data_IF_550261584210
#
_entry.id   IF_550261584210
#
_cell.length_a   1.000
_cell.length_b   1.000
_cell.length_c   1.000
_cell.angle_alpha   90.00
_cell.angle_beta   90.00
_cell.angle_gamma   90.00
#
_symmetry.space_group_name_H-M   'P 1'
#
loop_
_entity.id
_entity.type
_entity.pdbx_description
1 polymer ?
#
# COMPACT_ATOMS: atom_id res chain seq x y z
N UNK A 1 16.40 -5.32 -5.47
CA UNK A 1 14.75 -5.22 -6.02
C UNK A 1 14.41 -6.47 -7.34
N UNK A 2 15.37 -6.90 -7.86
CA UNK A 2 14.48 -8.08 -8.37
C UNK A 2 14.29 -8.98 -7.55
N UNK A 3 15.13 -9.19 -6.20
CA UNK A 3 15.02 -10.30 -5.31
C UNK A 3 13.24 -10.06 -5.17
N UNK A 4 12.66 -8.65 -4.50
CA UNK A 4 11.55 -8.49 -3.74
C UNK A 4 10.26 -8.83 -5.24
N UNK A 5 10.65 -8.46 -6.43
CA UNK A 5 10.11 -9.06 -7.94
C UNK A 5 9.73 -11.02 -7.57
N UNK A 6 10.51 -11.28 -7.85
CA UNK A 6 10.67 -13.14 -7.34
C UNK A 6 10.40 -13.72 -6.21
N UNK A 7 10.07 -13.16 -5.41
CA UNK A 7 9.14 -13.13 -4.00
C UNK A 7 7.68 -12.98 -4.24
N UNK A 8 7.46 -11.58 -5.07
CA UNK A 8 6.21 -11.35 -5.40
C UNK A 8 5.43 -12.19 -6.68
N UNK A 9 6.47 -12.62 -7.41
CA UNK A 9 6.31 -13.68 -8.47
C UNK A 9 5.80 -15.03 -7.40
N UNK A 10 6.65 -15.64 -6.81
CA UNK A 10 6.36 -17.06 -5.85
C UNK A 10 4.76 -16.56 -5.46
N UNK A 11 4.64 -15.70 -4.64
CA UNK A 11 3.10 -15.47 -4.03
C UNK A 11 2.48 -15.39 -5.22
N UNK A 12 2.39 -15.06 -6.42
CA UNK A 12 1.64 -15.09 -7.68
C UNK A 12 1.17 -16.33 -8.25
N UNK A 13 2.50 -17.10 -8.35
CA UNK A 13 2.59 -18.65 -8.78
C UNK A 13 1.44 -19.50 -7.70
N UNK A 14 2.06 -19.28 -6.18
CA UNK A 14 1.20 -19.86 -5.12
C UNK A 14 -0.51 -19.43 -5.36
N UNK A 15 -1.07 -18.16 -5.66
CA UNK A 15 -2.15 -18.11 -5.69
C UNK A 15 -2.74 -18.22 -6.48
N UNK A 16 -2.39 -18.71 -7.44
CA UNK A 16 -2.92 -19.48 -8.51
C UNK A 16 -3.85 -20.89 -8.06
N UNK A 17 -2.92 -21.77 -7.08
CA UNK A 17 -3.09 -22.75 -6.82
C UNK A 17 -3.95 -22.76 -5.00
N UNK A 18 -4.07 -21.40 -4.54
CA UNK A 18 -4.73 -21.54 -2.99
C UNK A 18 -6.50 -21.22 -3.47
N UNK A 19 -6.49 -21.91 -2.44
CA UNK A 19 -8.62 -21.71 -2.16
C UNK A 19 -8.86 -20.43 -2.00
N UNK A 20 -9.20 -19.72 -2.70
CA UNK A 20 -9.60 -17.93 -2.78
C UNK A 20 -11.07 -17.94 -2.16
N UNK A 21 -11.58 -18.88 -1.61
CA UNK A 21 -13.02 -18.74 -1.02
C UNK A 21 -13.77 -18.30 0.08
N UNK A 22 -12.49 -17.82 0.56
CA UNK A 22 -12.50 -16.91 1.49
C UNK A 22 -12.08 -15.60 1.97
N UNK A 23 -12.29 -14.89 2.80
CA UNK A 23 -11.55 -13.35 2.97
C UNK A 23 -10.10 -12.69 3.43
N UNK A 24 -9.28 -14.05 3.65
CA UNK A 24 -8.28 -14.18 4.31
C UNK A 24 -6.87 -14.93 3.56
N UNK A 25 -6.92 -15.48 2.55
CA UNK A 25 -6.86 -16.51 2.09
C UNK A 25 -5.32 -16.45 1.54
N UNK A 26 -4.76 -14.75 1.31
CA UNK A 26 -3.79 -14.28 1.06
C UNK A 26 -2.83 -14.84 2.67
N UNK A 27 -3.26 -14.79 4.09
CA UNK A 27 -2.72 -15.44 5.24
C UNK A 27 -2.15 -16.77 5.14
N UNK A 28 -2.22 -17.57 4.29
CA UNK A 28 -2.11 -18.67 4.40
C UNK A 28 -0.47 -19.17 3.51
N UNK A 29 -0.40 -17.81 2.90
CA UNK A 29 1.16 -17.97 2.12
C UNK A 29 2.47 -18.09 3.33
N UNK A 30 3.28 -19.65 3.11
CA UNK A 30 4.09 -19.50 3.85
C UNK A 30 5.72 -18.57 4.20
N UNK A 31 5.59 -17.41 3.00
CA UNK A 31 6.80 -17.22 2.49
C UNK A 31 6.71 -15.22 2.80
N UNK A 32 5.56 -15.09 3.39
CA UNK A 32 4.94 -13.70 3.34
C UNK A 32 6.49 -12.58 4.42
N UNK A 33 7.21 -13.43 5.45
CA UNK A 33 8.63 -13.12 6.25
C UNK A 33 9.07 -12.68 5.08
N UNK A 34 9.97 -13.26 4.07
CA UNK A 34 10.65 -13.01 2.63
C UNK A 34 10.29 -11.55 1.66
N UNK A 35 8.85 -11.43 1.66
CA UNK A 35 8.41 -10.48 1.27
C UNK A 35 8.52 -9.37 2.27
N UNK A 36 8.31 -9.54 3.50
CA UNK A 36 8.51 -8.33 4.40
C UNK A 36 10.11 -7.88 4.55
N UNK A 37 10.92 -8.65 4.15
CA UNK A 37 12.40 -8.45 4.18
C UNK A 37 12.85 -7.77 2.79
N UNK A 38 12.29 -8.02 2.18
CA UNK A 38 12.83 -7.34 0.70
C UNK A 38 12.01 -6.35 0.69
N UNK A 39 10.76 -5.97 0.91
CA UNK A 39 10.00 -4.51 1.28
C UNK A 39 10.87 -3.59 2.03
N UNK A 40 11.17 -3.90 3.28
CA UNK A 40 12.08 -2.92 4.41
C UNK A 40 13.42 -2.92 3.52
N UNK A 41 14.28 -3.32 3.00
CA UNK A 41 15.67 -3.54 2.13
C UNK A 41 15.02 -2.41 0.86
N UNK A 42 14.20 -2.31 0.53
CA UNK A 42 14.05 -1.75 -0.82
C UNK A 42 13.85 -0.05 -0.19
N UNK A 43 12.63 -0.15 0.98
CA UNK A 43 12.11 1.29 1.26
C UNK A 43 13.91 1.75 1.92
N UNK A 44 14.51 1.01 2.75
CA UNK A 44 15.58 1.52 3.19
C UNK A 44 16.77 1.64 2.25
N UNK A 45 16.58 1.42 1.23
CA UNK A 45 17.51 1.55 0.27
C UNK A 45 17.85 2.39 -0.47
N UNK A 46 16.46 2.54 -1.79
CA UNK A 46 15.86 3.06 -2.68
C UNK A 46 14.45 3.95 -3.00
N UNK A 47 14.54 5.50 -3.14
CA UNK A 47 13.63 6.28 -2.86
C UNK A 47 12.37 5.83 -4.27
N UNK A 48 11.46 5.99 -3.76
CA UNK A 48 10.21 5.57 -4.61
C UNK A 48 9.70 6.15 -6.07
N UNK A 49 10.45 7.70 -6.34
CA UNK A 49 10.88 8.63 -7.57
C UNK A 49 12.02 7.71 -8.48
N UNK A 50 12.44 7.10 -8.24
CA UNK A 50 13.44 6.07 -8.47
C UNK A 50 12.78 5.02 -9.07
N UNK A 51 11.76 4.36 -8.87
CA UNK A 51 11.44 2.97 -9.05
C UNK A 51 10.41 3.23 -10.65
N UNK A 52 10.89 1.86 -11.50
CA UNK A 52 10.18 2.09 -12.91
C UNK A 52 8.54 1.69 -12.63
N UNK A 53 7.77 1.61 -13.20
CA UNK A 53 6.33 1.72 -13.73
C UNK A 53 6.24 0.08 -13.29
N UNK A 54 7.23 -1.16 -13.20
CA UNK A 54 7.14 -2.83 -13.22
C UNK A 54 6.88 -2.29 -11.66
N UNK A 55 8.24 -1.93 -10.90
CA UNK A 55 8.23 -2.07 -8.91
C UNK A 55 6.99 -1.42 -8.47
N UNK A 56 6.81 -0.23 -8.84
CA UNK A 56 5.23 0.79 -8.29
C UNK A 56 4.25 -0.45 -8.11
N UNK A 57 3.68 -0.76 -9.22
CA UNK A 57 2.86 -2.01 -9.91
C UNK A 57 2.61 -3.37 -8.99
N UNK A 58 4.22 -3.88 -8.90
CA UNK A 58 3.96 -5.17 -8.06
C UNK A 58 4.22 -4.79 -6.35
N UNK A 59 4.77 -3.55 -6.16
CA UNK A 59 4.41 -3.31 -4.49
C UNK A 59 3.62 -3.29 -4.02
N UNK A 60 2.93 -1.72 -5.22
CA UNK A 60 1.25 -1.49 -4.28
C UNK A 60 0.26 -3.51 -5.27
N UNK A 61 0.38 -4.19 -5.79
CA UNK A 61 0.34 -5.17 -5.45
C UNK A 61 -0.05 -6.53 -4.24
N UNK A 62 1.21 -5.97 -3.83
CA UNK A 62 2.02 -6.92 -2.97
C UNK A 62 1.43 -5.90 -1.25
N UNK A 63 1.55 -5.04 -2.00
CA UNK A 63 0.64 -3.67 -0.43
C UNK A 63 -1.21 -4.66 -0.63
N UNK A 64 -1.45 -4.70 -1.76
CA UNK A 64 -3.23 -5.23 -1.35
C UNK A 64 -3.15 -6.62 -0.86
N UNK A 65 -1.93 -7.85 -1.75
CA UNK A 65 -2.67 -8.54 -0.77
C UNK A 65 -2.17 -8.93 0.07
N UNK A 66 -1.07 -8.52 1.17
CA UNK A 66 -1.17 -7.90 2.95
C UNK A 66 -1.99 -7.33 3.81
N UNK A 67 -3.75 -7.21 3.00
CA UNK A 67 -4.42 -6.13 3.41
C UNK A 67 -5.35 -6.71 4.89
N UNK A 68 -4.63 -8.19 5.13
CA UNK A 68 -5.35 -8.68 6.75
C UNK A 68 -4.34 -8.13 7.46
N UNK A 69 -2.75 -8.70 7.79
CA UNK A 69 -1.92 -8.21 8.13
C UNK A 69 -1.46 -7.06 8.39
N UNK A 70 -1.73 -5.72 7.30
CA UNK A 70 -0.74 -4.49 7.48
C UNK A 70 0.29 -4.41 7.85
N UNK A 71 0.96 -5.72 6.95
CA UNK A 71 2.62 -5.33 7.95
C UNK A 71 3.08 -4.07 6.57
N UNK A 72 3.06 -4.69 5.54
CA UNK A 72 3.86 -3.59 4.70
C UNK A 72 3.04 -2.16 4.75
N UNK A 73 2.21 -1.71 4.95
CA UNK A 73 1.44 -0.42 5.52
C UNK A 73 1.46 0.36 6.68
N UNK A 74 2.08 -0.47 7.63
CA UNK A 74 3.05 0.02 8.79
C UNK A 74 4.66 -0.25 8.73
N UNK A 75 5.21 -0.80 7.52
CA UNK A 75 6.52 -0.78 7.35
C UNK A 75 6.81 1.07 6.97
N UNK A 76 5.05 1.11 5.58
CA UNK A 76 5.82 2.19 4.88
C UNK A 76 5.62 3.57 5.29
N UNK A 77 4.71 3.41 6.53
CA UNK A 77 4.08 4.50 7.62
C UNK A 77 5.93 4.96 8.24
N UNK A 78 7.01 4.04 8.59
CA UNK A 78 7.86 4.74 8.88
C UNK A 78 8.44 5.49 8.25
N UNK A 79 8.34 5.29 6.63
CA UNK A 79 9.49 6.09 5.48
C UNK A 79 7.84 7.16 4.99
N UNK A 80 7.62 7.97 6.05
CA UNK A 80 6.38 9.15 5.95
C UNK A 80 6.84 9.37 4.12
N UNK A 81 8.20 10.23 4.05
CA UNK A 81 8.35 10.31 2.66
C UNK A 81 8.08 9.82 1.13
N UNK A 82 8.19 8.43 1.27
CA UNK A 82 8.34 7.28 0.66
C UNK A 82 6.83 7.30 0.30
N UNK A 83 6.02 6.97 2.03
CA UNK A 83 4.48 6.90 1.27
C UNK A 83 4.01 7.94 0.91
N UNK A 84 4.09 9.24 1.09
CA UNK A 84 3.89 10.44 0.47
C UNK A 84 4.00 9.95 -1.10
N UNK A 85 5.17 9.71 -1.46
CA UNK A 85 5.37 9.80 -3.02
C UNK A 85 4.98 8.71 -3.74
N UNK A 86 4.34 7.28 -3.11
CA UNK A 86 3.73 6.33 -3.54
C UNK A 86 2.10 6.66 -3.64
N UNK A 87 2.06 7.30 -2.64
CA UNK A 87 0.71 7.81 -2.87
C UNK A 87 -0.14 8.40 -3.87
N UNK A 88 1.02 9.10 -4.39
CA UNK A 88 0.46 10.01 -5.75
C UNK A 88 0.07 8.62 -6.90
N UNK A 89 0.95 7.79 -7.40
CA UNK A 89 0.51 6.93 -8.13
C UNK A 89 -0.70 5.92 -7.73
N UNK A 90 -0.33 5.48 -6.04
CA UNK A 90 -1.85 4.90 -5.61
C UNK A 90 -3.76 5.17 -5.81
N UNK A 91 -3.43 6.34 -5.99
CA UNK A 91 -4.82 7.11 -6.47
C UNK A 91 -5.50 6.70 -7.67
N UNK A 92 -4.55 6.34 -8.95
CA UNK A 92 -4.74 5.20 -9.58
C UNK A 92 -4.78 4.32 -10.12
N UNK A 93 -4.30 3.63 -8.61
CA UNK A 93 -4.22 2.19 -8.93
C UNK A 93 -5.13 1.28 -8.81
N UNK A 94 -5.70 0.29 -9.78
CA UNK A 94 -6.86 -0.52 -10.12
C UNK A 94 -7.11 -0.96 -9.04
N UNK A 95 -6.40 -2.00 -8.06
CA UNK A 95 -6.67 -2.51 -6.49
C UNK A 95 -7.16 -1.45 -5.75
N UNK A 96 -8.49 -1.76 -5.29
CA UNK A 96 -8.73 -0.93 -4.14
C UNK A 96 -8.16 -1.36 -2.71
N UNK A 97 -7.41 -2.51 -1.89
CA UNK A 97 -7.20 -2.92 -1.39
C UNK A 97 -6.33 -1.97 -0.73
N UNK A 98 -4.76 -1.69 -2.09
CA UNK A 98 -3.59 -1.00 -2.16
C UNK A 98 -4.13 0.48 -1.66
N UNK A 99 -5.56 1.15 -2.16
CA UNK A 99 -5.75 2.44 -1.91
C UNK A 99 -6.39 3.24 -1.07
N UNK A 100 -7.32 1.79 0.23
CA UNK A 100 -7.58 2.19 1.56
C UNK A 100 -6.49 1.93 2.29
N UNK A 101 -5.14 1.15 2.17
CA UNK A 101 -4.06 0.87 3.07
C UNK A 101 -3.57 2.14 2.76
N UNK A 102 -3.29 2.69 1.76
CA UNK A 102 -2.52 4.53 1.77
C UNK A 102 -3.38 5.61 2.17
N UNK A 103 -4.73 5.17 1.75
CA UNK A 103 -5.14 6.46 2.38
C UNK A 103 -5.22 6.18 4.11
N UNK A 104 -4.92 5.53 4.93
CA UNK A 104 -5.18 4.86 6.18
C UNK A 104 -3.81 5.64 6.36
N UNK A 105 -2.57 4.97 6.10
CA UNK A 105 -0.91 5.20 6.54
C UNK A 105 -0.82 6.83 6.34
N UNK A 106 -2.02 7.66 5.31
CA UNK A 106 -1.59 9.43 5.06
C UNK A 106 -2.14 9.58 6.03
N UNK A 107 -3.22 9.36 6.94
CA UNK A 107 -3.62 9.71 8.14
C UNK A 107 -2.73 9.48 9.26
N UNK A 108 -1.55 8.71 9.54
CA UNK A 108 -0.72 8.32 10.23
C UNK A 108 0.66 9.15 10.25
N UNK A 109 0.96 9.83 8.95
CA UNK A 109 1.93 10.77 8.84
C UNK A 109 1.67 11.70 9.42
N UNK A 110 2.71 12.76 9.35
CA UNK A 110 2.72 14.14 9.40
C UNK A 110 3.27 15.05 8.09
N UNK A 111 3.93 14.98 7.53
CA UNK A 111 4.83 15.45 6.55
C UNK A 111 3.99 15.91 5.70
N UNK A 112 4.36 17.11 5.20
CA UNK A 112 3.53 17.74 4.21
C UNK A 112 2.06 17.91 4.27
N UNK A 113 1.70 18.41 4.90
CA UNK A 113 0.24 18.61 5.02
C UNK A 113 -0.93 18.87 4.18
N UNK A 114 -0.66 19.78 3.46
CA UNK A 114 -0.79 20.61 1.86
C UNK A 114 -0.88 18.93 1.08
N UNK A 115 -0.09 18.47 0.84
CA UNK A 115 -0.17 17.43 0.05
C UNK A 115 -0.63 16.42 0.60
N UNK A 116 -1.17 15.80 1.79
CA UNK A 116 -1.85 15.06 2.16
C UNK A 116 -2.87 15.47 2.13
N UNK A 117 -3.09 16.27 2.63
CA UNK A 117 -4.88 16.97 2.26
C UNK A 117 -5.17 16.77 1.49
N UNK A 118 -4.31 17.31 -0.24
CA UNK A 118 -4.81 17.41 -1.40
C UNK A 118 -4.51 15.64 -1.87
N UNK A 119 -4.04 14.48 -1.58
CA UNK A 119 -4.31 13.40 -1.84
C UNK A 119 -5.74 12.37 -1.21
N UNK A 120 -5.48 12.80 0.11
CA UNK A 120 -6.96 11.96 0.72
C UNK A 120 -7.71 12.99 0.14
N UNK A 121 -8.32 14.59 -0.55
CA UNK A 121 -9.22 14.42 -1.06
C UNK A 121 -9.64 13.59 -2.45
N UNK A 122 -8.80 13.08 -2.88
CA UNK A 122 -8.64 12.45 -3.89
C UNK A 122 -8.88 11.34 -3.82
N UNK A 123 -8.99 10.07 -2.70
CA UNK A 123 -9.40 8.92 -2.18
C UNK A 123 -10.49 8.86 -1.64
N UNK A 124 -11.24 10.61 -1.07
CA UNK A 124 -12.56 10.51 -0.31
C UNK A 124 -13.41 10.65 -2.22
N UNK A 125 -12.86 10.55 -2.90
CA UNK A 125 -14.35 10.87 -4.42
C UNK A 125 -14.14 9.00 -4.83
N UNK A 126 -13.64 8.42 -4.03
CA UNK A 126 -13.11 6.95 -5.14
C UNK A 126 -14.31 6.12 -5.34
N UNK A 127 -14.04 5.35 -6.25
CA UNK A 127 -15.62 4.89 -6.60
C UNK A 127 -15.98 3.87 -5.55
N UNK A 128 -14.81 3.00 -5.00
CA UNK A 128 -15.03 1.80 -3.76
C UNK A 128 -15.36 2.86 -2.56
N UNK A 129 -16.44 2.66 -1.54
CA UNK A 129 -17.18 2.86 -0.34
C UNK A 129 -15.78 2.71 0.88
N UNK A 130 -15.06 1.82 1.04
CA UNK A 130 -14.51 1.29 1.79
C UNK A 130 -12.80 2.49 1.65
N UNK A 131 -12.38 2.31 0.72
CA UNK A 131 -11.68 3.64 0.47
C UNK A 131 -11.97 4.80 0.50
N UNK A 132 -13.48 4.95 0.65
CA UNK A 132 -13.70 6.97 1.17
C UNK A 132 -14.00 6.51 2.40
N UNK A 133 -14.49 5.42 3.10
CA UNK A 133 -14.29 5.42 4.68
C UNK A 133 -12.82 5.76 4.98
N UNK A 134 -11.74 5.19 4.88
CA UNK A 134 -10.32 5.12 5.50
C UNK A 134 -10.27 6.38 4.92
N UNK A 135 -10.00 6.56 3.91
CA UNK A 135 -9.89 8.42 3.43
C UNK A 135 -10.62 9.47 4.93
N UNK A 136 -11.96 9.11 4.89
CA UNK A 136 -12.73 10.07 5.68
C UNK A 136 -12.20 9.81 7.26
N UNK A 137 -11.57 8.95 7.22
CA UNK A 137 -10.86 8.69 9.14
C UNK A 137 -9.73 9.34 9.09
N UNK A 138 -8.64 9.26 7.82
CA UNK A 138 -7.32 9.80 8.19
C UNK A 138 -7.78 11.18 7.99
N UNK A 139 -8.49 11.56 7.34
CA UNK A 139 -8.91 13.01 6.90
C UNK A 139 -9.40 13.85 8.02
N UNK A 140 -10.42 13.06 8.94
CA UNK A 140 -11.14 13.62 10.48
C UNK A 140 -9.55 13.92 11.20
N UNK A 141 -8.94 12.27 11.67
CA UNK A 141 -7.91 12.06 12.23
C UNK A 141 -6.36 13.35 12.04
N UNK A 142 -6.53 13.97 10.89
CA UNK A 142 -5.47 14.98 10.26
C UNK A 142 -6.29 16.78 10.99
N UNK A 143 -7.55 16.38 11.16
CA UNK A 143 -8.23 17.59 11.80
C UNK A 143 -8.20 18.46 10.32
N UNK A 144 -8.78 17.77 9.14
CA UNK A 144 -8.56 18.74 7.70
C UNK A 144 -10.33 19.03 7.93
N UNK A 145 -10.87 20.15 7.86
CA UNK A 145 -12.21 20.55 7.12
C UNK A 145 -12.33 20.34 5.91
N UNK A 146 -13.83 19.78 5.47
CA UNK A 146 -14.15 19.36 4.42
C UNK A 146 -14.09 20.32 3.59
#
# INVERSE_FOLDING_TARGET
MRELLLEIEGFKNWAKTAIQSFGEWETEYLYWDRIYHYVNKLLEAIPIETWNSELLNEFLYILARDNECEIIIDTLIQYPNQLLSISKYAVSFSDHDARWQIAYGLGEINENEQEIKYILKKFLCDEKEYVRIRAYIAFEKKGFSV
#
